data_IF_968965549447
#
_entry.id   IF_968965549447
#
_cell.length_a   1.000
_cell.length_b   1.000
_cell.length_c   1.000
_cell.angle_alpha   90.00
_cell.angle_beta   90.00
_cell.angle_gamma   90.00
#
_symmetry.space_group_name_H-M   'P 1'
#
loop_
_entity.id
_entity.type
_entity.pdbx_description
1 polymer ?
#
# COMPACT_ATOMS: atom_id res chain seq x y z
N UNK A 1 7.55 -3.54 -14.96
CA UNK A 1 6.60 -4.57 -16.17
C UNK A 1 5.83 -5.34 -15.52
N UNK A 2 3.66 -5.21 -15.74
CA UNK A 2 3.27 -5.70 -15.53
C UNK A 2 3.46 -6.87 -16.23
N UNK A 3 3.59 -7.98 -16.06
CA UNK A 3 3.33 -9.56 -16.91
C UNK A 3 1.60 -10.12 -17.20
N UNK A 4 1.19 -10.03 -17.82
CA UNK A 4 -0.10 -10.27 -18.27
C UNK A 4 0.10 -11.41 -18.64
N UNK A 5 0.00 -12.37 -17.87
CA UNK A 5 -0.24 -14.08 -17.57
C UNK A 5 -1.68 -14.01 -17.55
N UNK A 6 -2.62 -14.48 -19.08
CA UNK A 6 -4.03 -15.17 -19.05
C UNK A 6 -4.35 -13.93 -19.53
N UNK A 7 -5.32 -14.26 -20.58
CA UNK A 7 -6.24 -13.29 -21.10
C UNK A 7 -8.16 -13.36 -20.06
N UNK A 8 -8.66 -12.17 -20.34
CA UNK A 8 -10.00 -12.67 -19.52
C UNK A 8 -10.95 -13.89 -20.13
N UNK A 9 -10.61 -14.65 -20.87
CA UNK A 9 -11.60 -15.52 -21.26
C UNK A 9 -11.21 -17.01 -20.26
N UNK A 10 -10.47 -16.90 -19.17
CA UNK A 10 -10.15 -18.30 -18.22
C UNK A 10 -11.09 -17.44 -16.97
N UNK A 11 -11.32 -16.78 -17.15
CA UNK A 11 -12.07 -16.68 -15.63
C UNK A 11 -13.62 -17.27 -15.27
N UNK A 12 -13.63 -18.31 -14.47
CA UNK A 12 -14.70 -18.91 -13.84
C UNK A 12 -15.44 -18.11 -13.17
N UNK A 13 -16.60 -18.10 -13.28
CA UNK A 13 -17.74 -17.16 -12.52
C UNK A 13 -17.71 -17.43 -10.73
N UNK A 14 -17.84 -16.58 -10.11
CA UNK A 14 -17.66 -17.02 -8.85
C UNK A 14 -16.78 -17.14 -8.09
N UNK A 15 -15.42 -16.38 -8.58
CA UNK A 15 -13.73 -16.77 -8.34
C UNK A 15 -13.91 -15.36 -7.28
N UNK A 16 -12.90 -15.97 -6.16
CA UNK A 16 -12.77 -14.76 -5.46
C UNK A 16 -11.05 -14.33 -5.57
N UNK A 17 -12.00 -12.48 -5.45
CA UNK A 17 -10.85 -11.86 -6.00
C UNK A 17 -10.26 -11.34 -4.73
N UNK A 18 -8.76 -11.42 -4.56
CA UNK A 18 -8.41 -10.75 -3.03
C UNK A 18 -6.80 -10.08 -3.19
N UNK A 19 -6.81 -9.02 -2.37
CA UNK A 19 -5.81 -8.35 -1.97
C UNK A 19 -4.71 -8.74 -0.92
N UNK A 20 -3.08 -8.88 -1.34
CA UNK A 20 -2.41 -8.98 0.06
C UNK A 20 -0.66 -9.84 -0.33
N UNK A 21 0.03 -10.06 0.54
CA UNK A 21 1.37 -10.99 0.38
C UNK A 21 0.98 -12.35 -0.25
N UNK A 22 0.35 -12.61 0.90
CA UNK A 22 -0.36 -14.46 0.72
C UNK A 22 -1.84 -14.36 0.49
N UNK A 23 -1.89 -15.44 -0.12
CA UNK A 23 -3.20 -16.02 -0.07
C UNK A 23 -4.34 -15.69 1.47
N UNK A 24 -3.67 -16.32 2.08
CA UNK A 24 -4.48 -16.84 3.58
C UNK A 24 -4.48 -15.26 4.06
N UNK A 25 -3.90 -14.33 3.85
CA UNK A 25 -3.91 -13.17 4.61
C UNK A 25 -4.60 -11.74 3.65
N UNK A 26 -4.62 -12.07 2.77
CA UNK A 26 -4.95 -11.48 1.37
C UNK A 26 -6.76 -11.01 2.04
N UNK A 27 -7.07 -10.00 1.49
CA UNK A 27 -8.44 -9.09 2.26
C UNK A 27 -9.36 -9.58 0.81
N UNK A 28 -10.53 -9.75 0.82
CA UNK A 28 -11.62 -10.22 -0.23
C UNK A 28 -12.24 -8.90 -0.84
N UNK A 29 -11.65 -8.42 -1.85
CA UNK A 29 -11.99 -7.29 -2.47
C UNK A 29 -13.46 -7.01 -3.66
N UNK A 30 -13.63 -8.42 -4.21
CA UNK A 30 -14.95 -8.73 -5.24
C UNK A 30 -15.09 -10.39 -5.65
N UNK A 31 -16.19 -10.75 -5.90
CA UNK A 31 -16.38 -12.07 -6.67
C UNK A 31 -16.26 -11.54 -7.97
N UNK A 32 -15.92 -12.42 -8.95
CA UNK A 32 -16.48 -12.36 -10.12
C UNK A 32 -17.96 -12.52 -10.72
N UNK A 33 -18.94 -11.62 -10.99
CA UNK A 33 -20.06 -11.26 -11.33
C UNK A 33 -21.04 -10.83 -10.02
N UNK A 34 -20.35 -10.25 -9.01
CA UNK A 34 -21.13 -9.77 -7.87
C UNK A 34 -20.52 -8.62 -7.16
N UNK A 35 -21.53 -7.77 -6.92
CA UNK A 35 -20.80 -6.42 -6.01
C UNK A 35 -20.91 -6.75 -4.88
N UNK A 36 -19.81 -6.47 -4.27
CA UNK A 36 -19.42 -6.46 -2.87
C UNK A 36 -19.35 -5.07 -2.27
N UNK A 37 -19.52 -5.13 -0.76
CA UNK A 37 -19.25 -3.73 -0.56
C UNK A 37 -18.36 -4.34 1.11
N UNK A 38 -16.77 -3.16 0.94
CA UNK A 38 -16.04 -3.40 2.01
C UNK A 38 -15.81 -1.58 2.58
N UNK A 39 -15.36 -1.49 3.99
CA UNK A 39 -14.98 -0.59 4.36
C UNK A 39 -13.64 0.16 3.88
N UNK A 40 -14.51 1.32 3.75
CA UNK A 40 -13.20 2.22 2.77
C UNK A 40 -12.12 2.87 3.98
N UNK A 41 -10.79 2.80 3.82
CA UNK A 41 -9.78 3.61 4.58
C UNK A 41 -10.48 5.11 5.00
N UNK A 42 -10.95 6.14 4.13
CA UNK A 42 -11.65 7.19 4.67
C UNK A 42 -12.77 7.16 5.22
N UNK A 43 -12.82 7.18 6.34
CA UNK A 43 -14.44 7.25 7.00
C UNK A 43 -15.11 9.01 6.51
N UNK A 44 -16.39 9.15 6.77
CA UNK A 44 -17.19 10.67 6.86
C UNK A 44 -15.88 11.25 7.30
N UNK A 45 -15.36 11.15 8.69
CA UNK A 45 -14.77 11.98 9.77
C UNK A 45 -13.04 12.61 8.90
N UNK A 46 -12.43 11.29 8.30
CA UNK A 46 -11.34 11.54 7.73
C UNK A 46 -11.39 12.16 6.06
N UNK A 47 -12.80 12.17 5.49
CA UNK A 47 -12.56 12.74 4.36
C UNK A 47 -13.02 14.75 4.35
N UNK A 48 -13.98 14.75 5.89
CA UNK A 48 -13.59 16.30 6.54
C UNK A 48 -12.44 16.13 6.72
N UNK A 49 -11.77 15.96 7.98
CA UNK A 49 -10.38 16.23 7.88
C UNK A 49 -9.57 16.18 6.94
N UNK A 50 -9.11 15.68 6.08
CA UNK A 50 -8.00 15.60 4.93
C UNK A 50 -8.63 16.51 3.75
N UNK A 51 -9.95 15.95 3.24
CA UNK A 51 -10.28 17.04 2.18
C UNK A 51 -10.68 18.40 1.97
N UNK A 52 -11.56 18.61 3.56
CA UNK A 52 -11.93 19.60 3.62
C UNK A 52 -11.80 20.54 4.50
N UNK A 53 -11.15 20.19 5.73
CA UNK A 53 -10.30 21.03 6.44
C UNK A 53 -9.26 21.30 6.27
N UNK A 54 -8.66 20.46 5.52
CA UNK A 54 -6.87 20.08 4.94
C UNK A 54 -6.27 20.25 6.60
N UNK A 55 -6.78 19.21 7.95
CA UNK A 55 -5.86 19.25 8.99
C UNK A 55 -4.87 18.23 8.70
N UNK A 56 -3.41 18.48 8.75
CA UNK A 56 -1.83 17.72 8.09
C UNK A 56 -2.69 17.16 9.79
N UNK A 57 -2.57 17.29 10.93
CA UNK A 57 -2.08 15.94 11.63
C UNK A 57 -3.22 15.36 11.96
N UNK A 58 -4.60 15.35 11.87
CA UNK A 58 -5.21 14.39 11.61
C UNK A 58 -4.90 13.00 11.28
N UNK A 59 -4.88 11.55 12.39
CA UNK A 59 -4.89 10.73 11.92
C UNK A 59 -5.95 10.10 11.34
N UNK A 60 -5.25 9.91 9.87
CA UNK A 60 -6.32 8.48 9.55
C UNK A 60 -6.34 7.12 9.55
N UNK A 61 -5.21 6.41 10.22
CA UNK A 61 -5.28 5.11 10.70
C UNK A 61 -3.50 5.06 11.46
N UNK A 62 -3.88 4.37 12.41
CA UNK A 62 -2.26 3.81 13.41
C UNK A 62 -1.55 2.14 12.73
N UNK A 63 -0.56 1.98 12.20
CA UNK A 63 -0.29 0.85 12.02
C UNK A 63 0.54 0.02 13.44
N UNK A 64 0.58 -0.69 13.41
CA UNK A 64 1.35 -1.58 14.82
C UNK A 64 2.68 -1.95 13.87
N UNK A 65 3.91 -1.74 14.10
CA UNK A 65 4.91 -2.25 13.62
C UNK A 65 5.71 -2.83 14.84
N UNK A 66 5.66 -4.18 14.41
CA UNK A 66 6.59 -5.01 15.90
C UNK A 66 8.20 -5.45 15.28
N UNK A 67 8.52 -5.25 14.38
CA UNK A 67 9.42 -5.59 13.87
C UNK A 67 11.27 -4.82 14.67
N UNK A 68 11.91 -5.52 15.30
CA UNK A 68 13.08 -4.73 16.02
C UNK A 68 14.10 -5.56 14.67
N UNK A 69 14.39 -4.29 13.78
CA UNK A 69 15.97 -4.09 12.80
C UNK A 69 17.04 -3.46 13.93
N UNK A 70 17.69 -4.28 14.90
CA UNK A 70 19.11 -3.81 15.32
C UNK A 70 20.38 -3.71 13.82
N UNK A 71 20.94 -2.44 14.49
CA UNK A 71 22.42 -1.82 13.68
C UNK A 71 23.20 -2.96 14.01
N UNK A 72 24.00 -3.03 12.86
CA UNK A 72 25.17 -3.92 13.28
C UNK A 72 25.99 -3.72 14.45
N UNK A 73 25.64 -2.87 15.66
CA UNK A 73 26.03 -2.69 16.56
C UNK A 73 24.93 -3.16 17.99
N UNK A 74 23.71 -3.38 17.56
CA UNK A 74 23.17 -4.27 18.18
C UNK A 74 22.11 -2.99 18.69
N UNK A 75 21.92 -1.84 18.26
CA UNK A 75 20.90 -0.78 18.62
C UNK A 75 20.01 -1.08 17.63
N UNK A 76 18.33 -0.66 17.97
CA UNK A 76 17.48 -0.61 16.95
C UNK A 76 16.88 0.55 16.26
N UNK A 77 17.56 0.05 14.58
CA UNK A 77 16.65 0.81 13.81
C UNK A 77 15.60 1.77 13.66
N UNK A 78 14.90 0.52 13.89
CA UNK A 78 13.28 1.03 13.98
C UNK A 78 12.65 0.40 15.51
N UNK A 79 12.35 0.95 16.54
CA UNK A 79 12.03 0.51 17.78
C UNK A 79 11.02 -0.25 17.29
N UNK A 80 10.08 -1.05 17.57
CA UNK A 80 8.55 -1.54 17.57
C UNK A 80 7.68 -0.62 18.27
N UNK A 81 6.81 -0.38 18.07
CA UNK A 81 5.71 0.86 17.88
C UNK A 81 4.65 1.05 16.63
N UNK A 82 3.49 2.32 17.38
CA UNK A 82 2.53 2.85 16.43
C UNK A 82 2.83 3.70 15.53
N UNK A 83 2.88 3.68 14.59
CA UNK A 83 2.96 4.75 13.48
C UNK A 83 2.06 5.16 12.15
N UNK A 84 1.62 6.17 12.86
CA UNK A 84 0.23 7.43 12.46
C UNK A 84 0.51 7.94 10.79
N UNK A 85 -0.14 6.60 9.80
CA UNK A 85 -0.60 7.54 8.88
C UNK A 85 -1.66 8.80 9.21
N UNK A 86 -1.31 10.10 8.57
CA UNK A 86 -2.13 11.77 9.27
C UNK A 86 -2.57 11.87 7.39
N UNK A 87 -3.31 13.01 7.61
CA UNK A 87 -3.45 13.61 5.99
C UNK A 87 -2.46 13.93 6.17
N UNK A 88 -1.88 15.05 6.31
CA UNK A 88 -0.41 15.51 5.70
C UNK A 88 -0.74 16.24 4.84
N UNK A 89 0.26 16.70 4.10
CA UNK A 89 0.10 17.70 3.05
C UNK A 89 1.05 17.06 2.07
N UNK A 90 0.99 18.00 0.95
CA UNK A 90 1.30 17.14 -0.94
C UNK A 90 2.88 17.27 -0.50
N UNK A 91 3.62 17.92 0.17
CA UNK A 91 4.71 18.14 -0.28
C UNK A 91 5.89 17.18 0.79
N UNK A 92 5.02 16.71 2.27
CA UNK A 92 5.86 16.19 3.26
C UNK A 92 5.68 14.95 3.75
N UNK A 93 4.64 14.63 3.47
CA UNK A 93 3.94 13.17 4.44
C UNK A 93 2.52 13.20 4.14
N UNK A 94 2.31 11.72 4.41
CA UNK A 94 0.89 11.27 4.80
C UNK A 94 0.23 11.18 2.89
N UNK A 95 -1.50 10.82 3.69
CA UNK A 95 -2.51 10.54 2.46
C UNK A 95 -2.24 11.73 1.86
N UNK A 96 -2.37 12.90 2.15
CA UNK A 96 -2.32 13.77 0.62
C UNK A 96 -0.80 13.81 -0.40
N UNK A 97 -0.13 13.71 0.58
CA UNK A 97 1.81 13.41 0.03
C UNK A 97 1.69 11.98 -1.44
N UNK A 98 0.88 11.06 -0.40
CA UNK A 98 0.79 9.77 -1.34
C UNK A 98 0.01 9.97 -2.66
N UNK A 99 -1.76 10.99 -2.49
CA UNK A 99 -2.32 11.16 -3.68
C UNK A 99 -1.98 12.09 -4.14
N UNK A 100 -0.89 12.78 -3.91
CA UNK A 100 -0.67 14.05 -5.00
C UNK A 100 0.74 12.71 -5.88
N UNK A 101 1.98 12.67 -5.21
CA UNK A 101 2.85 11.80 -5.91
C UNK A 101 2.07 9.99 -6.40
N UNK A 102 1.26 9.68 -5.90
CA UNK A 102 1.75 8.07 -6.40
C UNK A 102 0.09 7.68 -6.74
N UNK A 103 -0.71 8.28 -6.40
CA UNK A 103 -2.43 8.17 -6.53
C UNK A 103 -1.90 7.68 -8.48
N UNK A 104 -1.63 8.56 -9.39
CA UNK A 104 -1.35 8.44 -10.54
C UNK A 104 -0.34 8.25 -11.13
N UNK A 105 0.06 7.54 -12.50
CA UNK A 105 1.08 7.18 -12.89
C UNK A 105 1.76 8.43 -14.36
N UNK A 106 3.02 8.40 -13.87
CA UNK A 106 3.88 9.07 -14.38
C UNK A 106 4.88 8.26 -15.34
N UNK A 107 5.21 9.82 -16.73
CA UNK A 107 6.11 8.96 -17.41
C UNK A 107 7.89 8.31 -15.98
N UNK A 108 8.00 8.69 -15.39
CA UNK A 108 9.18 8.77 -14.32
C UNK A 108 8.41 7.40 -13.66
N UNK A 109 7.29 7.70 -12.65
CA UNK A 109 6.97 6.30 -11.92
C UNK A 109 5.65 5.53 -13.10
N UNK A 110 5.29 4.70 -13.33
CA UNK A 110 4.85 4.12 -14.42
C UNK A 110 3.61 3.36 -13.60
N UNK A 111 3.99 2.76 -12.68
CA UNK A 111 3.07 2.42 -11.45
C UNK A 111 2.68 3.37 -9.89
N UNK A 112 1.31 3.14 -10.10
CA UNK A 112 0.58 3.98 -9.13
C UNK A 112 -0.55 3.38 -8.81
N UNK A 113 -1.40 3.89 -7.57
CA UNK A 113 -2.17 3.29 -6.72
C UNK A 113 -3.66 3.23 -8.21
N UNK A 114 -4.00 3.95 -8.76
CA UNK A 114 -4.77 3.43 -10.05
C UNK A 114 -4.55 3.13 -11.46
N UNK A 115 -3.31 2.53 -11.30
CA UNK A 115 -2.39 1.25 -12.07
C UNK A 115 -3.05 0.04 -11.17
N UNK A 116 -3.11 0.01 -9.98
CA UNK A 116 -3.75 -1.39 -9.12
C UNK A 116 -4.93 -1.76 -9.33
N UNK A 117 -5.78 -0.44 -9.10
CA UNK A 117 -7.06 -0.45 -9.26
C UNK A 117 -7.97 -1.02 -10.36
N UNK A 118 -7.08 -0.73 -11.26
CA UNK A 118 -7.40 -0.31 -12.93
C UNK A 118 -7.14 -1.44 -13.30
N UNK A 119 -6.08 -3.20 -12.70
CA UNK A 119 -5.33 -4.03 -12.71
C UNK A 119 -6.58 -5.60 -12.37
N UNK A 120 -7.02 -4.66 -11.10
CA UNK A 120 -8.41 -5.08 -9.87
C UNK A 120 -9.35 -4.91 -10.53
N UNK A 121 -10.14 -4.30 -11.06
CA UNK A 121 -11.00 -4.17 -11.66
C UNK A 121 -11.37 -4.85 -12.95
N UNK A 122 -10.37 -5.37 -13.91
CA UNK A 122 -9.90 -5.61 -15.21
C UNK A 122 -10.33 -7.28 -14.95
N UNK A 123 -9.83 -7.97 -13.76
CA UNK A 123 -10.17 -8.98 -13.54
C UNK A 123 -11.67 -9.71 -12.98
N UNK A 124 -12.58 -8.64 -12.79
CA UNK A 124 -13.80 -8.68 -12.05
C UNK A 124 -13.96 -7.61 -10.32
N UNK A 125 -13.01 -7.01 -9.88
CA UNK A 125 -12.50 -6.57 -8.48
C UNK A 125 -13.51 -5.43 -8.36
N UNK A 126 -13.99 -5.34 -7.28
CA UNK A 126 -14.83 -4.09 -7.00
C UNK A 126 -14.52 -2.61 -7.34
N UNK A 127 -15.48 -2.06 -8.33
CA UNK A 127 -14.69 -0.51 -8.89
C UNK A 127 -15.36 0.64 -7.73
N UNK A 128 -16.13 0.28 -6.16
CA UNK A 128 -16.25 1.17 -5.43
C UNK A 128 -14.55 0.68 -4.52
N UNK A 129 -13.47 0.09 -4.61
CA UNK A 129 -12.63 -0.03 -3.74
C UNK A 129 -12.01 1.10 -4.20
N UNK A 130 -11.34 2.01 -3.26
CA UNK A 130 -10.84 3.44 -3.59
C UNK A 130 -9.06 3.02 -3.49
N UNK A 131 -8.45 3.81 -4.26
CA UNK A 131 -7.00 4.01 -4.60
C UNK A 131 -6.59 3.73 -3.51
N UNK A 132 -7.12 4.58 -2.22
CA UNK A 132 -6.37 4.74 -0.54
C UNK A 132 -6.83 3.14 -0.10
N UNK A 133 -7.80 2.83 -0.10
CA UNK A 133 -7.69 1.41 0.53
C UNK A 133 -6.68 0.21 -0.09
N UNK A 134 -6.36 0.40 -1.42
CA UNK A 134 -5.49 -0.99 -1.89
C UNK A 134 -3.92 -0.32 -1.48
N UNK A 135 -3.83 1.14 -1.23
CA UNK A 135 -2.71 1.53 -0.07
C UNK A 135 -2.34 1.35 1.27
N UNK A 136 -3.85 1.72 2.13
CA UNK A 136 -3.83 1.18 2.86
C UNK A 136 -3.46 -0.45 3.65
N UNK A 137 -4.10 -1.38 2.55
CA UNK A 137 -3.57 -2.95 3.05
C UNK A 137 -2.02 -3.17 2.21
N UNK A 138 -1.74 -2.43 1.38
CA UNK A 138 0.05 -2.91 1.04
C UNK A 138 0.80 -2.05 1.64
N UNK A 139 0.56 -0.91 2.85
CA UNK A 139 0.80 -0.54 3.87
C UNK A 139 1.04 -1.55 5.23
N UNK A 140 -0.28 -1.76 5.16
CA UNK A 140 0.21 -3.13 6.24
C UNK A 140 1.09 -3.92 6.20
N UNK A 141 0.63 -4.81 4.38
CA UNK A 141 1.41 -5.43 4.24
C UNK A 141 3.24 -5.42 3.97
N UNK A 142 3.51 -4.48 4.13
CA UNK A 142 5.16 -3.73 3.70
C UNK A 142 5.81 -4.08 5.42
N UNK A 143 4.17 -3.68 6.33
CA UNK A 143 4.62 -3.96 7.93
C UNK A 143 4.38 -5.01 8.45
N UNK A 144 3.48 -6.24 7.44
CA UNK A 144 3.62 -7.65 8.44
C UNK A 144 4.39 -8.40 7.79
N UNK A 145 4.75 -8.43 6.30
CA UNK A 145 5.76 -9.19 5.13
C UNK A 145 6.85 -8.54 4.80
N UNK A 146 7.72 -7.44 5.65
CA UNK A 146 8.51 -6.97 4.46
C UNK A 146 9.71 -7.70 4.33
N UNK A 147 9.63 -7.91 2.84
CA UNK A 147 10.79 -8.14 2.37
C UNK A 147 11.68 -7.53 0.80
N UNK A 148 12.69 -7.05 0.98
CA UNK A 148 13.21 -7.87 1.94
C UNK A 148 13.60 -6.57 3.34
N UNK A 149 14.13 -7.29 4.30
CA UNK A 149 14.37 -7.01 5.34
C UNK A 149 13.85 -5.17 5.54
N UNK A 150 13.62 -4.26 6.52
CA UNK A 150 13.19 -3.00 6.66
C UNK A 150 14.74 -2.33 6.66
N UNK A 151 14.57 -1.63 6.07
CA UNK A 151 16.40 -0.27 5.70
C UNK A 151 16.38 1.11 5.85
N UNK A 152 16.80 1.29 7.08
CA UNK A 152 17.01 3.17 7.08
C UNK A 152 18.13 3.67 5.39
N UNK A 153 17.17 4.58 5.37
CA UNK A 153 17.41 5.37 3.91
C UNK A 153 18.19 6.63 4.48
N UNK A 154 18.32 6.49 5.90
CA UNK A 154 19.01 8.05 6.41
C UNK A 154 17.62 9.10 6.64
N UNK A 155 18.54 9.80 7.20
CA UNK A 155 17.21 11.03 7.73
C UNK A 155 16.50 10.64 8.74
N UNK A 156 16.85 9.63 9.36
CA UNK A 156 15.35 9.04 10.39
C UNK A 156 14.62 8.39 9.69
N UNK A 157 14.95 8.32 8.67
CA UNK A 157 13.46 7.11 7.65
C UNK A 157 13.96 5.64 7.20
N UNK A 158 12.87 5.07 7.33
CA UNK A 158 13.11 3.79 6.82
C UNK A 158 12.29 3.27 5.96
N UNK A 159 12.60 2.44 5.04
CA UNK A 159 12.00 1.81 3.94
C UNK A 159 11.71 0.32 4.36
N UNK A 160 10.17 -0.18 4.26
CA UNK A 160 9.78 -1.28 4.11
C UNK A 160 9.44 -1.82 2.55
N UNK A 161 9.26 -3.26 2.33
CA UNK A 161 9.00 -3.23 0.83
C UNK A 161 8.13 -4.34 1.10
N UNK A 162 7.86 -4.98 -0.07
CA UNK A 162 6.84 -6.41 0.20
C UNK A 162 6.27 -6.64 -1.60
N UNK A 163 5.77 -7.93 -1.40
CA UNK A 163 4.99 -7.66 -3.03
C UNK A 163 3.71 -8.06 -2.56
N UNK A 164 3.08 -7.19 -3.56
CA UNK A 164 1.76 -6.95 -3.29
C UNK A 164 0.80 -7.93 -4.37
N UNK A 165 -0.08 -8.75 -4.12
CA UNK A 165 -0.79 -9.28 -5.04
C UNK A 165 -1.81 -9.16 -5.15
N UNK A 166 -2.77 -9.22 -6.08
CA UNK A 166 -4.03 -9.68 -6.78
C UNK A 166 -4.45 -10.98 -7.37
N UNK A 167 -5.01 -11.77 -6.29
CA UNK A 167 -5.26 -12.92 -5.98
C UNK A 167 -6.67 -13.31 -6.71
N UNK A 168 -7.00 -14.08 -8.14
CA UNK A 168 -7.88 -14.64 -8.63
C UNK A 168 -8.02 -16.34 -7.95
N UNK A 169 -9.09 -16.56 -7.45
CA UNK A 169 -8.81 -17.88 -6.81
C UNK A 169 -7.64 -17.90 -5.97
N UNK A 170 -6.89 -19.07 -6.63
CA UNK A 170 -5.41 -19.28 -5.92
C UNK A 170 -4.20 -18.68 -6.50
N UNK A 171 -4.52 -18.13 -7.47
CA UNK A 171 -3.37 -17.89 -8.72
C UNK A 171 -3.14 -16.66 -8.47
N UNK A 172 -1.81 -15.81 -7.95
CA UNK A 172 -1.71 -14.27 -7.94
C UNK A 172 -1.97 -14.01 -9.37
N UNK A 173 -2.77 -13.17 -10.25
CA UNK A 173 -3.07 -12.47 -11.33
C UNK A 173 -2.41 -11.10 -11.59
N UNK A 174 -1.78 -10.07 -10.94
CA UNK A 174 -0.80 -9.18 -11.17
C UNK A 174 -0.14 -9.04 -9.37
N UNK A 175 0.83 -8.54 -9.93
CA UNK A 175 1.77 -8.60 -8.56
C UNK A 175 2.56 -7.34 -9.11
N UNK A 176 2.91 -6.28 -7.90
CA UNK A 176 4.16 -5.26 -7.89
C UNK A 176 4.42 -5.41 -6.46
N UNK A 177 5.97 -4.83 -6.34
CA UNK A 177 6.31 -4.40 -4.86
C UNK A 177 5.46 -3.09 -4.96
N UNK A 178 5.36 -3.06 -3.27
CA UNK A 178 5.34 -1.69 -2.63
C UNK A 178 6.16 -1.11 -1.99
N UNK A 179 6.44 -0.05 -1.52
CA UNK A 179 7.17 0.16 -0.47
C UNK A 179 6.75 1.89 0.06
N UNK A 180 6.82 1.37 2.00
CA UNK A 180 6.56 1.84 2.55
C UNK A 180 7.69 2.98 3.60
N UNK A 181 7.63 4.57 3.19
CA UNK A 181 8.20 4.89 3.77
C UNK A 181 8.13 5.63 5.30
N UNK A 182 8.68 5.46 6.17
CA UNK A 182 8.35 5.70 7.83
C UNK A 182 9.44 6.83 8.38
N UNK A 183 9.14 7.42 9.17
CA UNK A 183 9.66 8.47 9.82
C UNK A 183 9.91 7.61 11.31
N UNK A 184 10.89 7.38 11.49
CA UNK A 184 11.29 6.38 12.72
C UNK A 184 10.98 7.70 13.92
N UNK A 185 11.48 8.63 13.73
CA UNK A 185 11.83 9.21 15.03
C UNK A 185 10.29 10.08 15.12
N UNK A 186 9.41 10.61 14.17
CA UNK A 186 8.10 10.97 14.33
C UNK A 186 6.92 10.22 14.28
N UNK A 187 6.96 8.58 14.32
CA UNK A 187 5.99 7.50 14.00
C UNK A 187 5.06 8.19 13.00
N UNK A 188 5.38 7.97 11.69
CA UNK A 188 4.98 8.45 11.08
C UNK A 188 4.92 7.96 9.56
N UNK A 189 3.94 7.36 8.93
CA UNK A 189 4.04 6.69 7.43
C UNK A 189 3.99 8.15 6.45
N UNK A 190 5.28 7.91 6.06
CA UNK A 190 5.67 9.23 5.34
C UNK A 190 4.89 9.22 3.84
N UNK A 191 5.02 8.22 3.11
CA UNK A 191 4.67 7.65 1.45
C UNK A 191 4.45 6.49 1.63
N UNK A 192 3.97 6.09 0.59
CA UNK A 192 3.34 4.77 0.44
C UNK A 192 3.37 4.36 -1.09
N UNK A 193 4.03 3.61 -2.37
CA UNK A 193 3.82 3.52 -3.70
C UNK A 193 3.95 1.90 -3.94
N UNK A 194 3.76 1.83 -5.15
CA UNK A 194 3.93 0.73 -6.44
C UNK A 194 5.17 1.22 -6.78
N UNK A 195 6.05 0.08 -6.78
CA UNK A 195 7.29 -0.22 -8.07
C UNK A 195 7.25 -1.45 -8.42
N UNK A 196 8.56 -1.82 -9.20
CA UNK A 196 8.93 -2.65 -10.81
C UNK A 196 9.96 -3.47 -9.27
N UNK A 197 10.32 -2.88 -8.30
CA UNK A 197 11.46 -3.40 -7.40
C UNK A 197 11.38 -3.40 -5.97
N UNK A 198 11.39 -4.46 -5.70
CA UNK A 198 12.08 -4.07 -3.85
C UNK A 198 12.88 -4.04 -3.48
N UNK A 199 13.99 -3.32 -4.40
CA UNK A 199 15.17 -2.49 -3.91
C UNK A 199 15.21 -1.29 -3.32
N UNK A 200 16.08 -0.62 -2.45
CA UNK A 200 16.34 0.32 -1.59
C UNK A 200 16.44 1.06 -2.37
N UNK A 201 16.77 1.36 -3.60
CA UNK A 201 17.21 2.15 -4.60
C UNK A 201 16.47 3.15 -5.32
N UNK A 202 14.94 2.26 -5.02
CA UNK A 202 13.52 2.66 -4.90
C UNK A 202 12.63 3.32 -3.98
N UNK A 203 13.47 3.12 -3.09
CA UNK A 203 12.71 3.89 -1.67
C UNK A 203 13.66 5.36 -1.32
N UNK A 204 13.14 6.15 -2.90
CA UNK A 204 13.03 7.47 -3.08
C UNK A 204 12.11 8.35 -3.10
N UNK A 205 11.56 9.10 -2.44
CA UNK A 205 10.81 10.22 -2.28
C UNK A 205 11.44 11.88 -2.86
#
# INVERSE_FOLDING_TARGET
MVVPNTTPEDQEPGQEIRLGHTLDDSTLIGITGEESVQPLLLDPVDVLNCQTLNNADHVVKPYDVFWPTSHPDGSPWIAAGVFNLKCGTAYTNGWKHIQDRHQYSTSSHPNSWESIRAAAASVGGNPVFAWDDYMDHAIQDTIDYPMPVPRDIGSNKACFSTIFHIWVGETPKYSWYVNSIMSVNNRLVISAYPSDNALVSDCVD
#
